data_IF_561524597070
#
_entry.id   IF_561524597070
#
_cell.length_a   1.000
_cell.length_b   1.000
_cell.length_c   1.000
_cell.angle_alpha   90.00
_cell.angle_beta   90.00
_cell.angle_gamma   90.00
#
_symmetry.space_group_name_H-M   'P 1'
#
loop_
_entity.id
_entity.type
_entity.pdbx_description
1 polymer ?
#
# COMPACT_ATOMS: atom_id res chain seq x y z
N UNK A 1 52.12 -39.03 0.86
CA UNK A 1 52.11 -37.42 1.72
C UNK A 1 51.02 -37.02 1.16
N UNK A 2 50.58 -36.87 -0.24
CA UNK A 2 49.88 -35.53 -1.11
C UNK A 2 48.27 -35.91 -0.79
N UNK A 3 47.73 -37.32 -0.14
CA UNK A 3 46.23 -37.44 0.07
C UNK A 3 46.06 -36.59 1.37
N UNK A 4 46.87 -36.67 2.53
CA UNK A 4 46.93 -35.96 3.31
C UNK A 4 46.29 -34.27 3.22
N UNK A 5 46.93 -33.77 2.50
CA UNK A 5 47.04 -31.78 2.39
C UNK A 5 45.92 -32.05 1.28
N UNK A 6 45.29 -32.94 0.51
CA UNK A 6 43.71 -32.57 -0.18
C UNK A 6 42.45 -33.26 0.95
N UNK A 7 42.42 -33.54 1.65
CA UNK A 7 41.69 -34.18 2.67
C UNK A 7 41.24 -33.22 3.18
N UNK A 8 42.40 -32.48 3.80
CA UNK A 8 42.53 -31.18 4.74
C UNK A 8 42.06 -30.06 4.02
N UNK A 9 42.60 -29.90 2.86
CA UNK A 9 42.21 -28.66 2.05
C UNK A 9 40.30 -28.44 1.61
N UNK A 10 39.45 -30.36 1.31
CA UNK A 10 38.90 -30.15 1.25
C UNK A 10 37.19 -29.49 2.55
N UNK A 11 38.13 -30.27 3.90
CA UNK A 11 36.98 -30.25 5.05
C UNK A 11 37.01 -28.30 5.29
N UNK A 12 38.07 -27.64 4.69
CA UNK A 12 38.41 -26.05 5.46
C UNK A 12 37.33 -25.55 4.28
N UNK A 13 37.53 -25.97 2.80
CA UNK A 13 36.26 -25.85 2.18
C UNK A 13 34.92 -25.71 2.39
N UNK A 14 34.92 -26.93 2.75
CA UNK A 14 33.66 -27.59 3.21
C UNK A 14 32.90 -26.88 4.43
N UNK A 15 33.61 -26.31 5.49
CA UNK A 15 33.69 -25.36 6.26
C UNK A 15 33.29 -23.85 6.43
N UNK A 16 34.40 -23.80 5.22
CA UNK A 16 33.89 -21.99 4.65
C UNK A 16 32.46 -21.58 4.08
N UNK A 17 32.19 -22.74 2.87
CA UNK A 17 30.70 -23.18 2.19
C UNK A 17 29.45 -23.47 3.50
N UNK A 18 29.60 -24.32 3.93
CA UNK A 18 28.59 -23.82 5.68
C UNK A 18 28.19 -22.60 6.40
N UNK A 19 29.90 -21.82 7.06
CA UNK A 19 29.70 -20.91 7.24
C UNK A 19 29.08 -19.75 6.44
N UNK A 20 29.43 -19.69 4.81
CA UNK A 20 28.48 -18.57 4.03
C UNK A 20 27.29 -19.06 3.93
N UNK A 21 26.64 -20.02 3.73
CA UNK A 21 25.82 -20.34 3.89
C UNK A 21 24.65 -19.71 4.94
N UNK A 22 25.64 -20.49 6.58
CA UNK A 22 24.65 -19.96 7.34
C UNK A 22 24.75 -18.22 7.79
N UNK A 23 25.62 -17.65 7.32
CA UNK A 23 25.70 -15.77 7.08
C UNK A 23 24.61 -15.58 6.09
N UNK A 24 24.35 -16.29 4.70
CA UNK A 24 23.15 -16.17 3.69
C UNK A 24 21.92 -16.22 4.59
N UNK A 25 21.79 -17.25 4.89
CA UNK A 25 20.38 -17.73 5.58
C UNK A 25 20.01 -16.57 6.24
N UNK A 26 20.60 -16.11 7.57
CA UNK A 26 20.58 -15.21 8.54
C UNK A 26 20.38 -14.19 7.72
N UNK A 27 21.07 -13.05 6.86
CA UNK A 27 20.43 -12.34 6.42
C UNK A 27 18.94 -12.36 5.13
N UNK A 28 18.91 -13.35 4.96
CA UNK A 28 18.00 -13.90 4.26
C UNK A 28 16.40 -13.73 5.47
N UNK A 29 16.76 -14.11 6.48
CA UNK A 29 15.64 -14.14 7.34
C UNK A 29 15.62 -12.47 7.84
N UNK A 30 16.58 -11.96 8.04
CA UNK A 30 16.65 -10.80 8.23
C UNK A 30 15.91 -10.02 7.15
N UNK A 31 16.35 -10.29 6.32
CA UNK A 31 15.89 -9.34 4.52
C UNK A 31 13.55 -9.26 4.85
N UNK A 32 13.86 -10.52 5.10
CA UNK A 32 11.98 -11.39 5.05
C UNK A 32 11.06 -10.46 6.18
N UNK A 33 11.87 -10.49 7.25
CA UNK A 33 11.19 -9.67 8.80
C UNK A 33 11.23 -8.46 8.27
N UNK A 34 12.35 -8.11 8.05
CA UNK A 34 12.50 -6.57 7.42
C UNK A 34 11.08 -6.14 6.81
N UNK A 35 10.53 -6.66 5.57
CA UNK A 35 9.32 -6.89 4.70
C UNK A 35 8.03 -6.65 5.84
N UNK A 36 7.95 -7.03 6.73
CA UNK A 36 6.89 -6.98 8.04
C UNK A 36 6.51 -5.79 7.84
N UNK A 37 4.97 -5.31 7.65
CA UNK A 37 4.28 -4.08 7.27
C UNK A 37 3.28 -3.48 8.30
N UNK A 38 3.28 -2.93 9.34
CA UNK A 38 2.04 -2.69 10.31
C UNK A 38 1.59 -1.65 9.46
N UNK A 39 0.44 -2.27 9.54
CA UNK A 39 -0.77 -0.63 9.40
C UNK A 39 -1.58 0.36 10.32
N UNK A 40 -1.11 1.44 10.52
CA UNK A 40 -1.75 2.27 11.60
C UNK A 40 -3.46 2.27 11.10
N UNK A 41 -3.63 2.84 12.17
CA UNK A 41 -5.31 2.60 12.15
C UNK A 41 -6.27 3.62 11.89
N UNK A 42 -4.99 4.59 11.27
CA UNK A 42 -6.11 5.78 10.74
C UNK A 42 -5.98 5.75 9.03
N UNK A 43 -5.33 4.33 8.62
CA UNK A 43 -4.97 3.78 7.05
C UNK A 43 -5.59 2.63 6.40
N UNK A 44 -5.60 2.57 5.85
CA UNK A 44 -6.09 1.04 4.95
C UNK A 44 -5.00 0.86 3.64
N UNK A 45 -4.63 -0.50 4.18
CA UNK A 45 -3.14 -0.69 2.80
C UNK A 45 -4.16 -1.63 2.01
N UNK A 46 -4.42 -1.51 0.49
CA UNK A 46 -4.99 -2.33 -0.05
C UNK A 46 -3.84 -3.23 -0.54
N UNK A 47 -4.03 -4.28 -0.66
CA UNK A 47 -2.63 -5.10 -1.22
C UNK A 47 -3.10 -5.94 -2.36
N UNK A 48 -2.69 -5.64 -3.33
CA UNK A 48 -3.32 -6.27 -4.73
C UNK A 48 -2.07 -7.76 -4.74
N UNK A 49 -1.94 -8.98 -5.26
CA UNK A 49 -0.91 -10.05 -5.43
C UNK A 49 -1.43 -10.76 -5.82
N UNK A 50 -1.23 -11.03 -7.07
CA UNK A 50 -1.18 -12.21 -7.67
C UNK A 50 -2.65 -12.26 -8.55
N UNK A 51 -3.39 -11.19 -8.97
CA UNK A 51 -4.83 -10.62 -8.70
C UNK A 51 -5.64 -10.68 -7.98
N UNK A 52 -5.43 -10.79 -6.70
CA UNK A 52 -6.33 -11.28 -5.88
C UNK A 52 -6.02 -9.66 -5.07
N UNK A 53 -7.07 -8.91 -4.32
CA UNK A 53 -6.92 -7.85 -3.96
C UNK A 53 -7.90 -8.03 -2.63
N UNK A 54 -6.73 -7.55 -1.30
CA UNK A 54 -7.20 -7.79 0.15
C UNK A 54 -6.81 -6.33 0.85
N UNK A 55 -7.55 -6.03 1.60
CA UNK A 55 -7.09 -5.18 2.42
C UNK A 55 -7.06 -4.93 3.80
N UNK A 56 -5.89 -4.42 4.54
CA UNK A 56 -5.43 -4.44 5.69
C UNK A 56 -5.81 -3.32 6.14
N UNK A 57 -5.83 -3.20 7.48
CA UNK A 57 -6.53 -2.23 8.36
C UNK A 57 -7.73 -2.41 9.38
N UNK A 58 -7.67 -1.65 10.27
CA UNK A 58 -8.67 -1.55 11.32
C UNK A 58 -10.21 -1.46 10.68
N UNK A 59 -9.95 -0.34 9.49
CA UNK A 59 -11.53 0.00 9.05
C UNK A 59 -11.91 -0.60 7.96
N UNK A 60 -10.88 -1.94 7.48
CA UNK A 60 -11.40 -2.34 6.18
C UNK A 60 -12.14 -4.03 7.42
N UNK A 61 -11.95 -3.80 8.18
CA UNK A 61 -12.44 -5.11 8.67
C UNK A 61 -13.85 -4.58 8.68
N UNK A 62 -14.74 -5.39 7.71
CA UNK A 62 -15.91 -5.97 7.50
C UNK A 62 -16.27 -7.46 8.35
N UNK A 63 -17.28 -7.92 8.77
CA UNK A 63 -17.92 -9.14 9.24
C UNK A 63 -16.93 -10.67 8.59
N UNK A 64 -17.10 -10.14 7.23
CA UNK A 64 -17.00 -11.32 6.27
C UNK A 64 -14.68 -11.36 5.66
N UNK A 65 -14.41 -10.17 6.33
CA UNK A 65 -13.16 -10.20 6.13
C UNK A 65 -12.36 -9.63 7.38
N UNK A 66 -11.97 -10.53 8.00
CA UNK A 66 -10.94 -10.65 9.49
C UNK A 66 -9.81 -10.41 9.21
N UNK A 67 -9.24 -9.61 7.71
CA UNK A 67 -7.75 -9.40 7.52
C UNK A 67 -7.27 -8.65 8.60
N UNK A 68 -5.82 -8.92 9.19
CA UNK A 68 -5.66 -8.54 10.60
C UNK A 68 -4.98 -7.05 9.83
N UNK A 69 -3.97 -6.32 10.76
CA UNK A 69 -3.14 -5.19 10.84
C UNK A 69 -1.92 -5.13 9.80
N UNK A 70 -1.06 -6.81 9.55
CA UNK A 70 0.24 -6.65 9.60
C UNK A 70 -0.04 -7.68 7.96
N UNK A 71 0.78 -7.17 7.35
CA UNK A 71 1.45 -7.70 5.87
C UNK A 71 2.55 -8.12 5.61
N UNK A 72 3.18 -8.34 4.55
CA UNK A 72 4.77 -8.65 4.37
C UNK A 72 4.39 -8.02 2.80
N UNK A 73 5.40 -6.83 2.82
CA UNK A 73 5.21 -5.87 1.63
C UNK A 73 6.41 -6.30 0.86
N UNK A 74 6.27 -7.42 -0.14
CA UNK A 74 7.70 -7.80 -1.16
C UNK A 74 7.20 -6.75 -1.90
N UNK A 75 8.54 -6.89 -2.53
CA UNK A 75 8.96 -5.52 -3.90
C UNK A 75 8.00 -6.51 -5.26
N UNK A 76 7.39 -5.20 -5.52
CA UNK A 76 6.78 -5.91 -7.28
C UNK A 76 6.94 -6.69 -8.19
N UNK A 77 8.72 -6.14 -8.01
CA UNK A 77 9.35 -7.03 -9.23
C UNK A 77 9.42 -8.60 -8.75
N UNK A 78 9.07 -8.87 -7.96
CA UNK A 78 9.42 -10.43 -7.63
C UNK A 78 8.08 -11.09 -8.26
N UNK A 79 8.41 -12.18 -8.84
CA UNK A 79 6.83 -13.00 -9.28
C UNK A 79 6.56 -13.57 -8.39
N UNK A 80 4.88 -13.85 -8.51
CA UNK A 80 3.97 -14.34 -8.04
C UNK A 80 3.96 -13.56 -6.63
N UNK A 81 4.62 -13.31 -5.99
CA UNK A 81 4.97 -13.09 -4.24
C UNK A 81 5.43 -11.46 -3.99
N UNK A 82 5.26 -10.83 -5.19
CA UNK A 82 5.14 -9.17 -5.31
C UNK A 82 3.95 -8.50 -5.06
N UNK A 83 4.16 -7.42 -4.44
CA UNK A 83 2.85 -6.85 -4.42
C UNK A 83 2.10 -5.39 -4.48
N UNK A 84 1.71 -4.78 -4.87
CA UNK A 84 0.92 -3.09 -5.05
C UNK A 84 0.21 -3.14 -3.88
N UNK A 85 0.93 -2.18 -3.27
CA UNK A 85 0.29 -1.16 -2.01
C UNK A 85 -0.67 -0.24 -2.35
N UNK A 86 -1.60 0.18 -2.37
CA UNK A 86 -2.55 1.54 -2.57
C UNK A 86 -2.88 2.36 -0.86
N UNK A 87 -2.79 3.22 -0.12
CA UNK A 87 -2.59 3.76 0.88
C UNK A 87 -3.81 4.71 0.24
N UNK A 88 -4.51 4.44 1.57
CA UNK A 88 -5.73 5.26 1.56
C UNK A 88 -6.13 5.49 2.76
N UNK A 89 -6.50 6.82 3.37
CA UNK A 89 -7.04 7.13 4.98
C UNK A 89 -8.21 7.29 5.13
N UNK A 90 -8.51 6.56 6.64
CA UNK A 90 -9.82 6.57 6.81
C UNK A 90 -10.56 7.35 7.55
N UNK A 91 -9.82 8.93 7.08
CA UNK A 91 -10.89 10.04 8.26
C UNK A 91 -11.41 10.55 7.46
N UNK A 92 -12.83 11.17 7.98
CA UNK A 92 -13.33 12.15 7.00
C UNK A 92 -12.10 13.68 6.14
N UNK A 93 -12.34 13.74 4.86
CA UNK A 93 -11.96 14.85 4.66
C UNK A 93 -12.62 15.63 4.25
N UNK A 94 -11.93 17.00 4.13
CA UNK A 94 -12.75 18.42 3.72
C UNK A 94 -12.28 18.77 2.18
N UNK A 95 -13.18 19.55 1.48
CA UNK A 95 -12.67 20.03 0.16
C UNK A 95 -13.14 21.10 0.39
N UNK A 96 -12.41 22.80 -0.05
CA UNK A 96 -12.67 23.73 0.27
C UNK A 96 -13.16 24.36 -1.21
N UNK A 97 -13.71 24.58 -1.77
CA UNK A 97 -14.18 25.50 -3.13
C UNK A 97 -14.61 26.55 -2.41
N UNK A 98 -13.32 27.73 -2.95
CA UNK A 98 -13.27 29.07 -2.82
C UNK A 98 -13.63 30.07 -4.11
N UNK A 99 -14.24 31.17 -3.71
CA UNK A 99 -14.57 32.05 -4.72
C UNK A 99 -15.33 31.36 -6.10
N UNK A 100 -15.75 30.52 -6.27
CA UNK A 100 -15.98 29.65 -7.74
C UNK A 100 -17.30 30.63 -8.30
N UNK A 101 -17.18 31.03 -9.11
CA UNK A 101 -17.71 31.70 -10.15
C UNK A 101 -18.69 30.87 -10.73
N UNK A 102 -20.11 31.27 -9.91
CA UNK A 102 -21.83 30.48 -10.61
C UNK A 102 -22.22 31.82 -11.33
N UNK A 103 -23.34 30.83 -11.84
CA UNK A 103 -24.48 31.70 -12.64
C UNK A 103 -25.70 31.58 -12.06
N UNK A 104 -26.92 32.43 -11.45
CA UNK A 104 -28.17 32.28 -11.21
C UNK A 104 -28.86 31.60 -12.51
N UNK A 105 -30.05 31.27 -12.93
CA UNK A 105 -31.24 30.89 -13.90
C UNK A 105 -31.05 32.22 -15.22
N UNK A 106 -31.03 33.66 -13.83
CA UNK A 106 -30.78 34.64 -15.19
C UNK A 106 -29.87 34.89 -15.71
N UNK A 107 -28.87 34.05 -15.74
CA UNK A 107 -27.16 34.66 -15.97
C UNK A 107 -26.88 35.47 -15.17
N UNK A 108 -26.75 35.70 -13.72
CA UNK A 108 -26.01 36.84 -12.52
C UNK A 108 -24.97 36.23 -11.78
N UNK A 109 -24.21 36.70 -12.40
CA UNK A 109 -22.91 36.56 -11.61
C UNK A 109 -22.40 36.43 -9.94
N UNK A 110 -22.63 35.36 -9.42
CA UNK A 110 -22.20 35.50 -8.01
C UNK A 110 -21.09 34.41 -7.69
N UNK A 111 -20.32 34.36 -6.69
CA UNK A 111 -19.40 33.70 -5.62
C UNK A 111 -20.05 33.20 -5.03
N UNK A 112 -19.63 31.53 -5.00
CA UNK A 112 -20.14 30.33 -3.88
C UNK A 112 -18.40 29.99 -3.10
N UNK A 113 -18.81 29.72 -1.61
CA UNK A 113 -17.87 29.53 -1.40
C UNK A 113 -18.39 27.86 -1.02
N UNK A 114 -17.74 26.78 -1.31
CA UNK A 114 -18.71 25.31 -1.10
C UNK A 114 -17.80 24.77 -0.79
N UNK A 115 -17.85 24.21 0.65
CA UNK A 115 -16.96 23.67 1.85
C UNK A 115 -17.91 21.91 1.74
N UNK A 116 -16.82 20.45 1.47
CA UNK A 116 -17.76 19.78 1.07
C UNK A 116 -16.69 18.43 1.95
N UNK A 117 -17.79 18.09 2.70
CA UNK A 117 -16.60 16.76 3.42
C UNK A 117 -17.27 14.86 2.84
N UNK A 118 -16.52 14.37 2.94
CA UNK A 118 -16.49 13.27 2.25
C UNK A 118 -15.40 11.88 2.89
N UNK A 119 -16.48 10.61 3.23
CA UNK A 119 -15.06 9.51 3.63
C UNK A 119 -15.25 8.43 3.02
N UNK A 120 -13.94 7.31 2.57
CA UNK A 120 -14.32 6.37 1.78
C UNK A 120 -15.42 5.19 2.85
N UNK A 121 -16.36 4.59 2.03
CA UNK A 121 -17.17 3.64 2.43
C UNK A 121 -16.40 2.90 2.26
N UNK A 122 -16.11 2.34 1.00
CA UNK A 122 -15.60 0.83 0.65
C UNK A 122 -14.37 1.14 0.02
N UNK A 123 -13.14 0.61 0.49
CA UNK A 123 -11.59 0.85 0.66
C UNK A 123 -11.10 0.24 -0.90
N UNK A 124 -12.21 -1.14 -1.15
CA UNK A 124 -11.85 -2.25 -2.11
C UNK A 124 -12.14 -1.76 -3.70
N UNK A 125 -13.58 -0.89 -3.44
CA UNK A 125 -13.97 -0.11 -4.76
C UNK A 125 -12.96 0.71 -4.77
N UNK A 126 -12.63 1.95 -4.21
CA UNK A 126 -11.98 3.00 -4.30
C UNK A 126 -10.25 2.64 -4.82
N UNK A 127 -9.90 1.92 -4.47
CA UNK A 127 -8.28 1.09 -4.80
C UNK A 127 -8.53 0.62 -6.41
N UNK A 128 -9.36 0.05 -6.93
CA UNK A 128 -9.36 -0.01 -8.72
C UNK A 128 -9.70 1.35 -9.23
N UNK A 129 -10.56 2.54 -8.70
CA UNK A 129 -10.72 3.27 -9.25
C UNK A 129 -9.59 4.19 -9.08
N UNK A 130 -9.22 4.47 -7.96
CA UNK A 130 -7.59 5.32 -7.96
C UNK A 130 -6.68 4.87 -7.56
N UNK A 131 -5.20 5.51 -7.90
CA UNK A 131 -4.04 5.01 -7.30
C UNK A 131 -3.65 5.23 -6.07
N UNK A 132 -4.03 6.64 -5.70
CA UNK A 132 -4.10 6.77 -4.87
C UNK A 132 -5.20 8.05 -4.10
N UNK A 133 -4.55 8.84 -2.83
CA UNK A 133 -5.33 9.79 -1.89
C UNK A 133 -5.27 10.92 -2.71
N UNK A 134 -3.91 11.27 -3.56
CA UNK A 134 -4.24 12.57 -4.10
C UNK A 134 -5.12 13.00 -5.31
N UNK A 135 -5.12 11.48 -6.21
CA UNK A 135 -5.94 11.35 -7.30
C UNK A 135 -7.52 11.43 -7.21
N UNK A 136 -7.58 10.71 -5.99
CA UNK A 136 -9.56 10.55 -5.15
C UNK A 136 -9.40 11.85 -4.95
N UNK A 137 -8.67 12.79 -4.56
CA UNK A 137 -8.95 14.36 -4.19
C UNK A 137 -9.24 15.06 -6.14
N UNK A 138 -8.11 15.20 -6.43
CA UNK A 138 -8.16 16.05 -7.57
C UNK A 138 -10.15 15.72 -8.54
N UNK A 139 -9.75 13.74 -8.41
CA UNK A 139 -11.22 13.23 -9.33
C UNK A 139 -12.86 14.55 -8.49
N UNK A 140 -12.69 14.23 -7.02
CA UNK A 140 -13.57 14.74 -6.24
C UNK A 140 -13.79 16.87 -6.61
N UNK A 141 -12.68 17.21 -6.58
CA UNK A 141 -12.82 18.25 -7.04
C UNK A 141 -13.23 18.78 -8.24
N UNK A 142 -13.13 17.63 -9.42
CA UNK A 142 -14.02 17.63 -10.28
C UNK A 142 -15.73 17.34 -10.44
N UNK A 143 -15.41 17.03 -9.44
CA UNK A 143 -17.19 16.08 -9.05
C UNK A 143 -17.89 17.85 -9.10
N UNK A 144 -17.46 18.21 -7.51
CA UNK A 144 -17.81 19.22 -6.65
C UNK A 144 -17.98 20.22 -8.11
N UNK A 145 -17.13 20.89 -8.45
CA UNK A 145 -17.06 21.65 -9.99
C UNK A 145 -18.12 21.82 -10.92
N UNK A 146 -18.12 20.77 -10.90
CA UNK A 146 -19.39 20.06 -12.08
C UNK A 146 -20.49 20.04 -11.37
N UNK A 147 -21.17 19.81 -9.71
CA UNK A 147 -21.78 20.22 -9.45
C UNK A 147 -22.60 21.31 -8.92
N UNK A 148 -22.22 22.69 -9.13
CA UNK A 148 -22.03 24.16 -8.48
C UNK A 148 -22.29 24.26 -9.61
#
# INVERSE_FOLDING_TARGET
MTIFNITLGFWHFLLIFFAVLGIASINLVKWVLSLRTVVPTSQVHVVQRAGETISYGRAAQSETNKTGNVYYAFPSWLPVIGVTVTVLDTGIFDRDLKDYDAYDKDRLPFKVDVKTFFRINDFNVASVRVAGMKELQEQLDGIIQGAV
#
